data_IF_942032352130
#
_entry.id   IF_942032352130
#
_cell.length_a   1.000
_cell.length_b   1.000
_cell.length_c   1.000
_cell.angle_alpha   90.00
_cell.angle_beta   90.00
_cell.angle_gamma   90.00
#
_symmetry.space_group_name_H-M   'P 1'
#
loop_
_entity.id
_entity.type
_entity.pdbx_description
1 polymer ?
#
# COMPACT_ATOMS: atom_id res chain seq x y z
N UNK A 1 19.35 17.93 18.89
CA UNK A 1 19.94 17.03 20.23
C UNK A 1 21.27 16.76 19.16
N UNK A 2 21.74 16.14 20.51
CA UNK A 2 23.04 15.72 19.71
C UNK A 2 23.63 14.51 18.73
N UNK A 3 22.21 13.56 19.02
CA UNK A 3 22.07 12.61 18.03
C UNK A 3 22.36 12.93 16.91
N UNK A 4 22.10 13.38 15.84
CA UNK A 4 22.20 13.70 14.68
C UNK A 4 23.72 13.86 14.18
N UNK A 5 24.53 14.73 14.96
CA UNK A 5 25.73 15.50 14.84
C UNK A 5 27.27 14.44 14.58
N UNK A 6 26.94 12.70 15.25
CA UNK A 6 27.72 12.32 15.62
C UNK A 6 27.90 10.67 14.26
N UNK A 7 26.74 10.55 13.70
CA UNK A 7 26.94 9.19 12.61
C UNK A 7 26.42 9.62 11.15
N UNK A 8 27.52 9.04 10.38
CA UNK A 8 27.73 8.60 9.05
C UNK A 8 25.53 8.57 8.23
N UNK A 9 24.78 8.96 9.16
CA UNK A 9 23.43 8.44 8.61
C UNK A 9 22.90 9.85 7.87
N UNK A 10 21.82 10.11 6.93
CA UNK A 10 20.90 10.56 6.58
C UNK A 10 20.05 10.45 5.47
N UNK A 11 18.86 9.80 6.47
CA UNK A 11 17.30 10.34 5.56
C UNK A 11 16.32 10.22 7.34
N UNK A 12 16.21 11.34 8.08
CA UNK A 12 15.64 11.07 9.23
C UNK A 12 13.59 11.07 8.62
N UNK A 13 13.46 10.35 9.18
CA UNK A 13 11.31 10.21 9.06
C UNK A 13 11.09 10.19 10.09
N UNK A 14 10.30 11.23 10.26
CA UNK A 14 9.43 11.32 11.36
C UNK A 14 8.08 10.68 11.58
N UNK A 15 7.64 10.03 12.41
CA UNK A 15 6.07 9.62 12.65
C UNK A 15 4.99 10.38 12.19
N UNK A 16 4.15 10.08 11.02
CA UNK A 16 2.74 10.79 10.69
C UNK A 16 1.73 10.40 11.96
N UNK A 17 1.53 11.38 11.87
CA UNK A 17 0.20 11.17 12.83
C UNK A 17 -1.05 12.00 11.72
N UNK A 18 -2.23 11.04 11.69
CA UNK A 18 -3.16 11.20 11.09
C UNK A 18 -4.16 11.96 11.92
N UNK A 19 -4.58 13.08 11.18
CA UNK A 19 -5.40 14.31 12.07
C UNK A 19 -6.85 13.95 11.80
N UNK A 20 -7.15 13.22 10.11
CA UNK A 20 -8.61 12.97 10.01
C UNK A 20 -9.14 12.13 10.34
N UNK A 21 -8.59 11.25 10.90
CA UNK A 21 -8.98 9.21 10.93
C UNK A 21 -10.06 9.29 11.27
N UNK A 22 -11.16 10.10 11.80
CA UNK A 22 -12.32 9.92 12.33
C UNK A 22 -13.46 10.78 11.29
N UNK A 23 -12.88 11.25 10.63
CA UNK A 23 -13.79 11.90 9.56
C UNK A 23 -14.60 10.87 8.63
N UNK A 24 -14.47 9.43 8.48
CA UNK A 24 -14.93 8.66 7.95
C UNK A 24 -14.89 7.35 8.62
N UNK A 25 -15.38 6.20 8.08
CA UNK A 25 -14.97 5.27 7.79
C UNK A 25 -13.98 4.45 7.42
N UNK A 26 -13.80 4.95 5.97
CA UNK A 26 -12.81 4.65 5.18
C UNK A 26 -11.25 5.66 5.54
N UNK A 27 -11.65 6.43 6.16
CA UNK A 27 -9.75 6.62 6.86
C UNK A 27 -9.50 6.93 8.21
N UNK A 28 -10.77 5.98 8.86
CA UNK A 28 -10.02 4.99 9.97
C UNK A 28 -9.68 3.78 9.76
N UNK A 29 -9.54 3.41 8.63
CA UNK A 29 -9.23 2.07 7.95
C UNK A 29 -7.81 2.19 7.37
N UNK A 30 -8.01 3.10 6.78
CA UNK A 30 -7.25 3.67 5.99
C UNK A 30 -5.11 3.81 6.77
N UNK A 31 -5.85 4.39 8.50
CA UNK A 31 -4.76 4.76 9.19
C UNK A 31 -4.87 3.62 9.91
N UNK A 32 -5.22 2.71 9.76
CA UNK A 32 -4.48 1.18 10.12
C UNK A 32 -3.61 0.78 9.52
N UNK A 33 -3.89 0.52 7.73
CA UNK A 33 -3.20 0.11 7.23
C UNK A 33 -1.66 0.91 7.06
N UNK A 34 -1.57 2.40 7.13
CA UNK A 34 -1.05 3.03 7.91
C UNK A 34 0.03 3.15 8.67
N UNK A 35 -0.41 2.78 9.89
CA UNK A 35 0.25 3.13 11.22
C UNK A 35 1.12 1.87 11.15
N UNK A 36 0.53 0.58 10.84
CA UNK A 36 1.47 -0.79 10.48
C UNK A 36 2.34 -0.54 9.40
N UNK A 37 2.62 0.59 8.54
CA UNK A 37 3.31 0.83 7.48
C UNK A 37 4.77 1.42 8.23
N UNK A 38 4.05 2.44 9.17
CA UNK A 38 5.01 3.37 9.88
C UNK A 38 5.58 2.61 11.28
N UNK A 39 4.99 2.01 11.72
CA UNK A 39 5.62 1.54 12.90
C UNK A 39 6.11 0.58 12.81
N UNK A 40 5.64 -0.57 11.93
CA UNK A 40 6.80 -1.66 11.45
C UNK A 40 7.35 -2.12 10.63
N UNK A 41 6.98 -1.24 9.67
CA UNK A 41 7.28 -2.03 7.97
C UNK A 41 9.09 -0.79 7.77
N UNK A 42 8.32 0.65 8.29
CA UNK A 42 9.58 1.35 8.40
C UNK A 42 10.39 1.70 9.31
N UNK A 43 10.02 1.47 10.73
CA UNK A 43 11.11 1.15 11.72
C UNK A 43 11.56 0.11 11.40
N UNK A 44 11.26 -1.47 11.10
CA UNK A 44 12.30 -2.30 11.03
C UNK A 44 13.29 -2.39 9.70
N UNK A 45 12.75 -1.84 8.90
CA UNK A 45 13.46 -1.00 7.68
C UNK A 45 14.90 -0.40 7.90
N UNK A 46 14.65 0.62 8.69
CA UNK A 46 15.70 1.77 9.28
C UNK A 46 16.45 0.57 10.08
N UNK A 47 16.00 -0.38 11.26
CA UNK A 47 16.60 -0.62 11.83
C UNK A 47 17.27 -1.63 11.77
N UNK A 48 17.02 -2.48 10.78
CA UNK A 48 17.48 -4.06 10.17
C UNK A 48 18.52 -3.64 9.16
N UNK A 49 18.30 -2.83 7.88
CA UNK A 49 18.67 -2.49 6.68
C UNK A 49 18.92 -1.35 6.81
N UNK A 50 18.97 -0.38 7.26
CA UNK A 50 19.11 1.07 7.32
C UNK A 50 18.81 1.39 6.18
N UNK A 51 17.68 0.94 5.93
CA UNK A 51 16.52 1.51 4.40
C UNK A 51 15.12 1.60 4.83
N UNK A 52 14.24 2.28 4.55
CA UNK A 52 12.99 2.50 4.20
C UNK A 52 12.98 3.36 2.68
N UNK A 53 11.46 2.98 2.00
CA UNK A 53 11.23 4.02 1.27
C UNK A 53 10.92 5.52 1.56
N UNK A 54 11.69 6.02 0.91
CA UNK A 54 10.69 7.88 1.24
C UNK A 54 9.45 7.80 0.77
N UNK A 55 8.73 8.40 1.62
CA UNK A 55 6.98 8.57 1.15
C UNK A 55 6.89 9.72 1.17
N UNK A 56 7.62 10.54 0.27
CA UNK A 56 7.79 12.02 -0.04
C UNK A 56 7.60 13.16 1.03
N UNK A 57 7.42 12.96 2.27
CA UNK A 57 7.08 14.17 3.29
C UNK A 57 7.98 13.98 4.93
N UNK A 58 7.73 14.67 5.51
CA UNK A 58 8.19 14.57 6.94
C UNK A 58 9.60 13.84 6.89
N UNK A 59 10.02 14.42 6.29
CA UNK A 59 11.68 13.49 6.23
C UNK A 59 12.44 15.05 6.00
N UNK A 60 13.81 14.81 6.44
CA UNK A 60 15.39 15.44 6.43
C UNK A 60 16.43 14.73 5.92
N UNK A 61 16.83 15.44 4.91
CA UNK A 61 17.65 15.55 4.01
C UNK A 61 19.07 15.95 3.90
N UNK A 62 20.62 15.09 4.33
CA UNK A 62 21.38 15.53 4.38
C UNK A 62 21.85 16.57 2.95
N UNK A 63 22.09 17.82 2.65
CA UNK A 63 22.58 18.08 1.73
C UNK A 63 23.94 17.39 0.84
N UNK A 64 24.46 16.91 1.12
CA UNK A 64 25.47 16.33 0.71
C UNK A 64 25.01 14.81 0.36
N UNK A 65 23.92 14.12 0.89
CA UNK A 65 23.16 12.77 0.28
C UNK A 65 22.72 13.04 -0.97
N UNK A 66 21.82 14.38 -0.42
CA UNK A 66 21.24 14.65 -1.46
C UNK A 66 21.86 15.00 -3.01
N UNK A 67 23.32 15.58 -3.04
CA UNK A 67 23.98 15.95 -3.95
C UNK A 67 24.84 14.58 -4.27
N UNK A 68 25.02 13.28 -3.64
CA UNK A 68 25.41 12.09 -3.95
C UNK A 68 24.69 11.50 -4.25
N UNK A 69 23.77 11.31 -4.06
CA UNK A 69 22.80 10.56 -5.08
C UNK A 69 21.85 10.98 -6.33
N UNK A 70 22.99 12.86 -6.91
CA UNK A 70 22.57 13.43 -7.49
C UNK A 70 21.22 13.75 -7.70
N UNK A 71 20.46 14.31 -6.82
CA UNK A 71 19.69 15.39 -6.56
C UNK A 71 18.19 14.71 -7.22
N UNK A 72 16.84 15.21 -6.83
CA UNK A 72 15.68 14.87 -7.58
C UNK A 72 15.79 14.44 -9.14
N UNK A 73 15.25 13.33 -9.65
CA UNK A 73 14.90 13.30 -10.59
C UNK A 73 13.40 13.15 -11.58
N UNK A 74 13.09 13.22 -12.46
CA UNK A 74 12.05 13.29 -13.03
C UNK A 74 11.22 11.78 -13.97
N UNK A 75 11.87 10.95 -14.15
CA UNK A 75 12.20 9.61 -14.55
C UNK A 75 10.96 9.09 -13.73
N UNK A 76 10.26 8.56 -13.31
CA UNK A 76 9.17 8.37 -12.15
C UNK A 76 8.07 9.18 -11.56
N UNK A 77 7.25 8.96 -11.07
CA UNK A 77 6.29 9.72 -10.66
C UNK A 77 6.15 9.53 -8.97
N UNK A 78 7.10 8.35 -8.95
CA UNK A 78 7.82 8.28 -6.93
C UNK A 78 9.42 8.74 -7.13
N UNK A 79 9.93 10.24 -7.46
CA UNK A 79 10.81 10.32 -7.27
C UNK A 79 11.55 10.43 -5.64
N UNK A 80 11.24 10.83 -5.03
CA UNK A 80 11.05 10.57 -3.83
C UNK A 80 11.46 9.09 -3.49
N UNK A 81 11.37 7.80 -3.83
CA UNK A 81 11.59 6.45 -3.33
C UNK A 81 12.72 6.25 -4.91
N UNK A 82 12.63 6.99 -5.52
CA UNK A 82 13.97 6.98 -6.43
C UNK A 82 15.38 7.61 -6.14
N UNK A 83 14.93 8.75 -4.98
CA UNK A 83 15.77 9.52 -4.53
C UNK A 83 16.39 8.81 -3.72
N UNK A 84 15.84 7.74 -2.68
CA UNK A 84 15.99 6.73 -1.32
C UNK A 84 17.26 6.04 -2.06
N UNK A 85 16.73 5.34 -3.31
CA UNK A 85 16.62 4.42 -3.41
C UNK A 85 18.67 4.46 -3.43
N UNK A 86 18.46 5.51 -4.85
CA UNK A 86 19.96 6.14 -5.05
C UNK A 86 20.49 6.55 -4.17
N UNK A 87 20.52 7.10 -2.90
CA UNK A 87 21.15 7.66 -2.13
C UNK A 87 21.27 6.12 -0.89
N UNK A 88 20.35 5.50 -0.75
CA UNK A 88 21.46 4.30 -0.28
C UNK A 88 21.78 3.14 -0.79
N UNK A 89 21.96 3.30 -2.24
CA UNK A 89 22.93 2.91 -3.19
C UNK A 89 24.45 3.83 -3.20
N UNK A 90 24.48 4.50 -2.83
CA UNK A 90 25.90 5.70 -2.16
C UNK A 90 26.37 5.39 -0.92
N UNK A 91 25.62 4.71 -0.31
CA UNK A 91 26.13 4.05 1.09
C UNK A 91 25.49 4.93 2.41
N UNK A 92 24.55 5.94 1.92
CA UNK A 92 23.74 6.18 3.22
C UNK A 92 23.12 5.51 3.71
N UNK A 93 22.62 5.57 4.91
CA UNK A 93 21.69 5.11 5.76
C UNK A 93 20.08 5.90 6.02
N UNK A 94 19.36 5.45 6.28
CA UNK A 94 17.79 5.82 6.43
C UNK A 94 17.54 5.29 8.01
N UNK A 95 17.21 6.45 8.83
CA UNK A 95 17.08 6.35 10.02
C UNK A 95 15.49 6.83 10.34
N UNK A 96 14.87 6.29 10.90
CA UNK A 96 13.88 6.20 11.66
C UNK A 96 13.31 6.86 13.30
N UNK A 97 12.82 8.04 13.10
CA UNK A 97 12.74 8.42 14.47
C UNK A 97 10.69 8.69 14.87
N UNK A 98 10.86 7.96 15.83
CA UNK A 98 9.62 7.61 16.72
C UNK A 98 8.93 9.01 17.27
N UNK A 99 10.15 9.30 18.59
CA UNK A 99 9.55 10.69 18.47
C UNK A 99 8.98 11.61 18.47
N UNK A 100 9.42 11.88 16.84
CA UNK A 100 8.54 13.57 16.19
C UNK A 100 7.60 13.05 15.78
N UNK A 101 6.46 13.82 15.74
CA UNK A 101 5.37 13.68 15.51
C UNK A 101 4.70 14.44 14.18
N UNK A 102 4.36 14.44 13.14
CA UNK A 102 4.22 15.33 11.72
C UNK A 102 2.91 14.72 11.65
N UNK A 103 2.06 16.14 11.40
CA UNK A 103 0.47 15.91 11.07
C UNK A 103 0.43 15.36 9.47
N UNK A 104 -0.36 14.30 9.20
CA UNK A 104 -0.78 13.88 7.83
C UNK A 104 -2.42 14.07 7.90
N UNK A 105 -2.78 14.22 6.47
CA UNK A 105 -4.25 14.30 6.13
C UNK A 105 -4.36 13.21 5.40
N UNK A 106 -5.29 12.31 5.63
CA UNK A 106 -5.67 11.21 4.33
C UNK A 106 -7.03 11.28 3.94
N UNK A 107 -7.00 10.65 2.20
CA UNK A 107 -8.05 11.30 1.67
C UNK A 107 -9.23 10.63 2.15
N UNK A 108 -9.96 11.52 2.00
CA UNK A 108 -11.50 11.28 2.39
C UNK A 108 -12.65 10.94 1.62
N UNK A 109 -12.29 10.70 0.04
CA UNK A 109 -13.37 10.11 -1.39
C UNK A 109 -12.58 9.48 -1.64
N UNK A 110 -12.94 8.08 -1.50
CA UNK A 110 -12.69 6.79 -1.95
C UNK A 110 -12.27 7.07 -3.62
N UNK A 111 -12.40 8.16 -4.19
CA UNK A 111 -12.22 8.22 -5.56
C UNK A 111 -10.39 9.43 -5.61
N UNK A 112 -10.13 9.54 -4.51
CA UNK A 112 -8.72 10.23 -3.85
C UNK A 112 -7.91 9.21 -3.49
N UNK A 113 -8.67 8.28 -2.48
CA UNK A 113 -7.78 7.10 -2.01
C UNK A 113 -7.34 6.43 -3.34
N UNK A 114 -8.23 5.86 -4.26
CA UNK A 114 -7.65 4.92 -5.31
C UNK A 114 -6.74 5.82 -6.32
N UNK A 115 -7.03 7.01 -6.79
CA UNK A 115 -5.69 7.64 -7.54
C UNK A 115 -4.44 7.52 -6.81
N UNK A 116 -4.56 7.70 -5.32
CA UNK A 116 -3.19 7.85 -4.38
C UNK A 116 -2.79 6.22 -4.45
N UNK A 117 -3.51 5.19 -4.05
CA UNK A 117 -3.19 3.68 -4.16
C UNK A 117 -2.97 3.50 -5.46
N UNK A 118 -3.25 3.54 -6.54
CA UNK A 118 -2.72 3.75 -7.99
C UNK A 118 -1.51 4.00 -8.06
N UNK A 119 -1.45 5.60 -7.72
CA UNK A 119 0.32 5.88 -8.02
C UNK A 119 1.39 5.25 -6.94
N UNK A 120 0.84 4.74 -5.91
CA UNK A 120 1.61 3.78 -4.57
C UNK A 120 2.03 2.50 -5.20
N UNK A 121 1.31 2.10 -5.86
CA UNK A 121 1.53 0.85 -6.90
C UNK A 121 2.54 0.75 -8.02
N UNK A 122 1.54 1.63 -9.33
CA UNK A 122 1.97 1.89 -9.77
C UNK A 122 3.53 2.23 -10.47
N UNK A 123 4.43 3.38 -9.40
CA UNK A 123 4.96 3.83 -9.15
C UNK A 123 6.51 3.23 -8.83
N UNK A 124 6.01 2.37 -7.75
CA UNK A 124 6.99 1.69 -7.23
C UNK A 124 7.23 0.36 -8.35
N UNK A 125 6.61 0.06 -8.99
CA UNK A 125 6.83 -1.02 -10.00
C UNK A 125 7.33 -1.01 -10.92
N UNK A 126 6.95 0.43 -11.82
CA UNK A 126 7.53 1.00 -13.03
C UNK A 126 9.25 1.92 -12.32
N UNK A 127 9.34 1.89 -11.25
CA UNK A 127 10.83 2.54 -10.21
C UNK A 127 11.70 1.00 -10.82
N UNK A 128 11.23 -0.17 -10.73
CA UNK A 128 11.82 -1.02 -10.21
C UNK A 128 12.03 -1.57 -11.37
N UNK A 129 11.63 -1.52 -12.41
CA UNK A 129 11.82 -1.76 -14.08
C UNK A 129 12.95 -1.19 -14.71
N UNK A 130 13.33 0.64 -13.95
CA UNK A 130 14.58 1.66 -14.57
C UNK A 130 15.50 1.58 -13.46
N UNK A 131 15.26 0.73 -12.44
CA UNK A 131 16.70 0.92 -11.02
C UNK A 131 17.39 -0.60 -11.42
N UNK A 132 16.46 -1.84 -11.36
CA UNK A 132 16.66 -3.18 -11.57
C UNK A 132 17.87 -2.94 -11.78
N UNK A 133 18.69 -2.85 -13.24
CA UNK A 133 20.15 -3.06 -13.92
C UNK A 133 21.14 -2.17 -13.14
N UNK A 134 20.58 -0.69 -12.48
CA UNK A 134 21.62 0.38 -11.64
C UNK A 134 21.87 -0.10 -10.40
N UNK A 135 20.57 -1.33 -9.71
CA UNK A 135 21.23 -2.05 -8.20
C UNK A 135 21.84 -2.98 -8.82
N UNK A 136 22.14 -3.81 -9.56
CA UNK A 136 23.35 -4.79 -9.71
C UNK A 136 23.98 -4.40 -10.41
N UNK A 137 24.47 -3.23 -10.91
CA UNK A 137 25.93 -3.23 -11.73
C UNK A 137 26.22 -1.81 -10.27
N UNK A 138 25.81 -1.52 -9.65
CA UNK A 138 25.98 -0.42 -8.55
C UNK A 138 27.32 -1.74 -7.57
N UNK A 139 28.70 -0.88 -7.90
CA UNK A 139 29.49 -1.20 -7.17
C UNK A 139 30.03 -1.09 -5.51
N UNK A 140 29.00 0.31 -5.08
CA UNK A 140 29.67 0.68 -3.73
C UNK A 140 28.92 0.24 -2.97
N UNK A 141 27.98 -0.67 -2.94
CA UNK A 141 27.52 -1.69 -1.80
C UNK A 141 27.28 -2.87 -2.08
N UNK A 142 27.32 -3.50 -0.93
CA UNK A 142 27.41 -5.34 -0.36
C UNK A 142 26.51 -5.81 -1.18
N UNK A 143 26.37 -7.00 -1.64
CA UNK A 143 25.40 -8.06 -2.25
C UNK A 143 24.31 -8.19 -1.99
N UNK A 144 24.21 -8.22 -0.11
CA UNK A 144 22.95 -8.47 0.59
C UNK A 144 22.45 -7.48 0.23
N UNK A 145 22.91 -5.94 0.61
CA UNK A 145 22.36 -4.74 0.70
C UNK A 145 21.30 -4.94 -1.11
N UNK A 146 21.88 -5.10 -2.19
CA UNK A 146 21.49 -4.82 -3.38
C UNK A 146 20.27 -6.30 -3.66
N UNK A 147 20.41 -7.71 -2.96
CA UNK A 147 19.44 -8.66 -2.77
C UNK A 147 18.26 -8.09 -1.86
N UNK A 148 18.50 -7.12 -0.92
CA UNK A 148 17.34 -6.50 -0.19
C UNK A 148 16.22 -5.71 -1.22
N UNK A 149 17.27 -4.73 -1.79
CA UNK A 149 16.42 -3.83 -2.30
C UNK A 149 15.92 -5.12 -3.55
N UNK A 150 16.18 -5.41 -4.18
CA UNK A 150 15.34 -6.37 -5.49
C UNK A 150 14.63 -7.16 -5.12
N UNK A 151 14.70 -8.12 -3.98
CA UNK A 151 14.01 -9.65 -3.89
C UNK A 151 12.82 -8.53 -2.85
N UNK A 152 13.32 -8.09 -1.44
CA UNK A 152 12.58 -8.07 -0.45
C UNK A 152 11.83 -6.63 -0.29
N UNK A 153 12.53 -5.17 -0.99
CA UNK A 153 11.90 -4.22 -1.09
C UNK A 153 11.13 -3.67 -2.54
N UNK A 154 11.72 -4.35 -3.56
CA UNK A 154 10.72 -4.55 -4.49
C UNK A 154 9.76 -4.98 -4.78
N UNK A 155 10.43 -6.51 -5.54
CA UNK A 155 9.82 -7.93 -5.86
C UNK A 155 9.01 -7.98 -5.27
N UNK A 156 9.19 -8.43 -3.61
CA UNK A 156 8.38 -9.12 -2.71
C UNK A 156 6.93 -8.14 -2.19
N UNK A 157 7.83 -6.77 -1.60
CA UNK A 157 6.39 -5.73 -1.25
C UNK A 157 5.81 -5.04 -2.55
N UNK A 158 6.56 -4.38 -2.98
CA UNK A 158 5.55 -3.82 -4.16
C UNK A 158 5.38 -4.85 -5.28
N UNK A 159 5.31 -5.71 -5.73
CA UNK A 159 4.72 -6.27 -6.60
C UNK A 159 3.90 -7.41 -6.02
N UNK A 160 4.83 -8.98 -5.78
CA UNK A 160 4.23 -10.20 -5.35
C UNK A 160 3.18 -9.53 -4.28
N UNK A 161 3.44 -9.44 -3.37
CA UNK A 161 1.96 -9.11 -2.54
C UNK A 161 1.30 -8.89 -2.87
N UNK A 162 1.01 -7.63 -3.71
CA UNK A 162 0.07 -6.68 -4.27
C UNK A 162 -0.43 -7.87 -5.41
N UNK A 163 -0.10 -8.92 -6.31
CA UNK A 163 -1.03 -9.46 -7.18
C UNK A 163 -1.22 -10.29 -6.36
N UNK A 164 -0.50 -11.25 -5.16
CA UNK A 164 -0.83 -12.63 -5.25
C UNK A 164 -2.22 -12.46 -4.24
N UNK A 165 -1.83 -10.76 -3.02
CA UNK A 165 -3.23 -11.23 -1.81
C UNK A 165 -4.83 -10.76 -3.26
N UNK A 166 -4.57 -10.22 -4.01
CA UNK A 166 -5.71 -10.18 -5.06
C UNK A 166 -5.92 -11.68 -5.60
N UNK A 167 -5.28 -12.30 -6.44
CA UNK A 167 -5.63 -13.63 -6.71
C UNK A 167 -5.71 -14.57 -6.44
N UNK A 168 -4.48 -14.59 -4.96
CA UNK A 168 -5.34 -15.42 -4.28
C UNK A 168 -7.06 -15.31 -3.77
N UNK A 169 -7.01 -14.26 -2.76
CA UNK A 169 -8.14 -14.74 -1.73
C UNK A 169 -9.25 -14.06 -2.60
N UNK A 170 -9.20 -13.31 -4.03
CA UNK A 170 -10.77 -12.72 -4.49
C UNK A 170 -10.57 -13.80 -5.54
N UNK A 171 -9.76 -14.81 -6.10
CA UNK A 171 -9.84 -15.42 -7.54
C UNK A 171 -9.67 -17.26 -7.23
N UNK A 172 -8.65 -17.29 -6.56
CA UNK A 172 -8.11 -18.94 -6.32
C UNK A 172 -9.11 -19.43 -5.01
N UNK A 173 -8.70 -19.06 -3.88
CA UNK A 173 -9.93 -19.23 -3.04
C UNK A 173 -11.37 -19.18 -3.16
N UNK A 174 -11.97 -18.17 -3.59
CA UNK A 174 -13.54 -18.88 -4.31
C UNK A 174 -13.40 -20.15 -5.32
N UNK A 175 -12.21 -19.97 -6.12
CA UNK A 175 -12.56 -21.04 -7.21
C UNK A 175 -12.52 -22.69 -6.58
N UNK A 176 -11.92 -22.49 -5.53
CA UNK A 176 -11.75 -24.08 -4.84
C UNK A 176 -13.11 -24.34 -4.25
N UNK A 177 -13.94 -23.73 -4.27
CA UNK A 177 -15.22 -23.95 -3.52
C UNK A 177 -16.03 -25.07 -5.45
N UNK A 178 -15.82 -24.59 -6.29
CA UNK A 178 -16.50 -24.95 -7.47
C UNK A 178 -15.66 -26.12 -7.49
N UNK A 179 -14.17 -26.23 -7.72
CA UNK A 179 -13.63 -27.32 -7.99
C UNK A 179 -12.72 -27.94 -6.27
N UNK A 180 -13.55 -28.88 -5.99
CA UNK A 180 -13.17 -29.22 -4.59
C UNK A 180 -12.09 -30.66 -4.47
N UNK A 181 -11.52 -30.44 -6.33
CA UNK A 181 -10.09 -31.38 -5.67
C UNK A 181 -9.21 -30.45 -5.58
N UNK A 182 -9.43 -28.81 -5.32
CA UNK A 182 -8.34 -28.37 -4.99
C UNK A 182 -8.14 -27.99 -3.52
N UNK A 183 -7.25 -28.82 -2.92
CA UNK A 183 -7.43 -28.42 -1.04
C UNK A 183 -6.26 -27.60 -0.88
N UNK A 184 -6.81 -26.23 -0.51
CA UNK A 184 -6.00 -25.53 0.17
C UNK A 184 -5.48 -25.45 1.38
N UNK A 185 -4.35 -25.80 1.84
CA UNK A 185 -3.72 -25.75 3.09
C UNK A 185 -4.16 -24.63 4.23
N UNK A 186 -4.76 -25.12 5.09
CA UNK A 186 -5.01 -24.51 6.79
C UNK A 186 -4.37 -23.47 6.67
N UNK A 187 -2.35 -23.60 6.90
CA UNK A 187 -2.01 -22.22 7.03
C UNK A 187 -1.81 -21.41 6.06
N UNK A 188 -2.40 -21.18 4.59
CA UNK A 188 -2.59 -20.43 4.06
C UNK A 188 -3.72 -19.67 3.90
N UNK A 189 -4.72 -20.08 4.47
CA UNK A 189 -6.18 -19.97 4.33
C UNK A 189 -6.52 -19.27 5.53
N UNK A 190 -5.90 -19.47 6.89
CA UNK A 190 -6.69 -19.37 8.18
C UNK A 190 -5.47 -19.17 8.62
N UNK A 191 -4.13 -19.35 9.45
CA UNK A 191 -3.20 -18.89 9.45
C UNK A 191 -2.20 -17.63 9.58
N UNK A 192 -1.94 -17.61 8.38
CA UNK A 192 -1.34 -16.28 7.59
C UNK A 192 -2.42 -15.64 7.46
N UNK A 193 -3.38 -15.22 7.32
CA UNK A 193 -4.44 -13.81 7.61
C UNK A 193 -4.67 -13.51 9.04
N UNK A 194 -4.61 -14.36 9.63
CA UNK A 194 -4.49 -14.32 11.11
C UNK A 194 -3.61 -13.53 11.84
N UNK A 195 -2.51 -14.01 11.18
CA UNK A 195 -1.14 -13.28 11.49
C UNK A 195 -1.04 -12.22 11.28
N UNK A 196 -1.42 -11.97 10.31
CA UNK A 196 -1.25 -10.63 9.60
C UNK A 196 -2.49 -9.66 10.18
N UNK A 197 -3.29 -10.25 10.06
CA UNK A 197 -4.37 -9.34 10.85
C UNK A 197 -4.27 -9.12 12.50
N UNK A 198 -3.71 -10.43 13.42
CA UNK A 198 -3.76 -9.90 14.80
C UNK A 198 -2.00 -9.14 14.92
N UNK A 199 -0.88 -8.92 13.94
CA UNK A 199 0.29 -7.83 13.74
C UNK A 199 -0.68 -6.60 13.69
N UNK A 200 -1.40 -6.26 12.64
CA UNK A 200 -2.30 -4.59 12.74
C UNK A 200 -2.77 -4.32 13.82
N UNK A 201 -3.78 -5.47 14.35
CA UNK A 201 -4.69 -5.06 15.75
C UNK A 201 -3.58 -4.63 16.41
N UNK A 202 -2.28 -5.34 16.60
CA UNK A 202 -1.89 -4.92 18.26
C UNK A 202 -0.71 -3.83 17.85
N UNK A 203 -0.96 -3.24 16.32
CA UNK A 203 -0.26 -1.49 15.57
C UNK A 203 -1.56 -0.83 16.04
N UNK A 204 -2.31 -1.31 15.78
CA UNK A 204 -3.80 -0.01 15.90
C UNK A 204 -4.91 -0.77 16.67
N UNK A 205 -5.17 -0.59 18.15
CA UNK A 205 -5.70 -1.27 19.44
C UNK A 205 -6.97 -0.63 19.28
N UNK A 206 -7.00 0.72 19.17
CA UNK A 206 -7.57 1.48 19.22
C UNK A 206 -9.28 1.77 17.89
N UNK A 207 -8.47 0.89 16.95
CA UNK A 207 -9.60 0.17 15.76
C UNK A 207 -10.06 -1.18 15.72
N UNK A 208 -9.71 -2.20 16.58
CA UNK A 208 -9.52 -3.42 16.62
C UNK A 208 -11.56 -3.90 16.29
N UNK A 209 -12.30 -3.32 16.76
CA UNK A 209 -13.63 -2.98 16.18
C UNK A 209 -14.13 -3.14 14.62
N UNK A 210 -13.12 -2.47 14.18
CA UNK A 210 -13.19 -2.71 12.35
C UNK A 210 -12.04 -3.68 11.68
N UNK A 211 -11.84 -4.09 12.11
CA UNK A 211 -10.85 -5.14 11.76
C UNK A 211 -11.44 -6.30 10.77
N UNK A 212 -12.37 -6.56 10.91
CA UNK A 212 -13.01 -7.32 9.55
C UNK A 212 -13.70 -6.01 8.46
N UNK A 213 -14.32 -5.26 8.66
CA UNK A 213 -14.16 -4.06 7.65
C UNK A 213 -13.10 -3.74 7.02
N UNK A 214 -11.50 -4.05 7.47
CA UNK A 214 -10.71 -3.77 7.00
C UNK A 214 -9.41 -4.82 6.19
N UNK A 215 -10.55 -6.36 6.86
CA UNK A 215 -9.97 -7.32 5.80
C UNK A 215 -10.49 -7.21 4.34
N UNK A 216 -12.06 -6.85 4.22
CA UNK A 216 -12.81 -7.06 3.44
C UNK A 216 -12.65 -5.80 2.48
N UNK A 217 -12.14 -4.35 3.17
CA UNK A 217 -11.84 -3.29 2.38
C UNK A 217 -10.22 -3.90 1.39
N UNK A 218 -9.33 -4.00 2.32
CA UNK A 218 -7.93 -4.75 2.07
C UNK A 218 -7.89 -5.36 0.59
N UNK A 219 -9.09 -6.87 0.85
CA UNK A 219 -8.71 -7.66 -0.59
C UNK A 219 -9.36 -6.66 -1.94
N UNK A 220 -10.06 -5.77 -1.78
CA UNK A 220 -10.56 -5.10 -2.93
C UNK A 220 -9.57 -4.03 -3.19
N UNK A 221 -9.19 -3.57 -2.53
CA UNK A 221 -7.75 -2.29 -2.34
C UNK A 221 -7.01 -3.30 -3.20
N UNK A 222 -6.55 -4.30 -2.87
CA UNK A 222 -5.57 -5.39 -3.57
C UNK A 222 -5.86 -5.37 -4.82
N UNK A 223 -7.55 -5.91 -5.47
CA UNK A 223 -7.47 -5.43 -7.23
C UNK A 223 -6.69 -4.39 -7.47
N UNK A 224 -7.31 -2.50 -7.33
CA UNK A 224 -6.58 -2.00 -7.39
C UNK A 224 -5.49 -1.57 -7.18
N UNK A 225 -4.61 -2.41 -6.32
CA UNK A 225 -2.80 -1.81 -6.33
C UNK A 225 -2.47 -2.90 -7.44
N UNK A 226 -3.10 -4.08 -7.61
CA UNK A 226 -2.26 -5.09 -8.60
C UNK A 226 -2.99 -4.57 -9.88
N UNK A 227 -3.63 -4.20 -10.34
CA UNK A 227 -3.73 -2.72 -11.33
C UNK A 227 -2.44 -2.32 -11.93
N UNK A 228 -2.76 -1.28 -10.74
CA UNK A 228 -1.52 -0.35 -10.59
C UNK A 228 -0.07 -0.69 -11.03
N UNK A 229 0.37 -1.93 -10.54
CA UNK A 229 1.44 -2.57 -10.46
C UNK A 229 1.79 -3.35 -11.55
N UNK A 230 0.94 -3.72 -12.50
CA UNK A 230 0.31 -4.32 -13.83
C UNK A 230 0.93 -2.90 -14.64
N UNK A 231 -0.19 -1.87 -14.75
CA UNK A 231 0.26 -0.72 -15.75
C UNK A 231 1.59 -0.28 -15.43
N UNK A 232 2.09 -0.48 -13.75
CA UNK A 232 4.04 -0.12 -13.74
C UNK A 232 5.05 -0.94 -14.69
N UNK A 233 4.89 -1.76 -14.24
CA UNK A 233 5.52 -3.14 -14.88
C UNK A 233 5.44 -2.67 -16.41
N UNK A 234 4.00 -2.96 -16.95
CA UNK A 234 3.87 -2.68 -18.45
C UNK A 234 3.86 -1.34 -19.25
N UNK A 235 4.60 -0.09 -18.23
CA UNK A 235 4.50 0.90 -19.17
C UNK A 235 3.61 1.62 -19.67
N UNK A 236 1.96 1.81 -19.89
CA UNK A 236 1.32 1.63 -20.36
C UNK A 236 0.91 3.40 -19.93
N UNK A 237 0.41 4.19 -20.59
CA UNK A 237 -0.11 5.17 -20.81
C UNK A 237 -0.61 6.10 -19.34
N UNK A 238 -1.05 5.34 -19.22
CA UNK A 238 -1.39 5.85 -17.49
C UNK A 238 -0.08 6.09 -16.66
N UNK A 239 1.33 5.87 -16.73
CA UNK A 239 2.33 5.28 -15.84
C UNK A 239 2.54 7.20 -15.10
N UNK A 240 2.64 7.67 -16.19
CA UNK A 240 2.54 9.23 -15.94
C UNK A 240 1.41 9.84 -15.33
N UNK A 241 0.39 9.61 -14.54
CA UNK A 241 -0.80 10.43 -14.70
C UNK A 241 -0.48 10.08 -13.53
N UNK A 242 0.06 12.22 -12.70
CA UNK A 242 -0.19 12.48 -11.32
C UNK A 242 -1.62 13.27 -10.95
N UNK A 243 -2.58 12.48 -10.40
CA UNK A 243 -3.79 13.23 -9.81
C UNK A 243 -3.16 13.74 -8.44
N UNK A 244 -3.51 14.97 -8.44
CA UNK A 244 -3.09 15.25 -6.76
C UNK A 244 -4.53 14.57 -6.14
N UNK A 245 -3.95 14.52 -4.65
CA UNK A 245 -4.92 13.96 -3.94
C UNK A 245 -5.15 15.11 -3.17
N UNK A 246 -6.36 16.05 -2.82
CA UNK A 246 -6.54 16.89 -2.84
C UNK A 246 -6.99 16.85 -0.81
N UNK A 247 -6.59 17.84 -0.48
CA UNK A 247 -5.99 17.71 0.75
C UNK A 247 -6.86 18.95 1.74
N UNK A 248 -7.80 18.44 2.51
CA UNK A 248 -9.03 19.97 2.38
C UNK A 248 -8.57 20.89 3.59
N UNK A 249 -7.84 20.23 4.48
CA UNK A 249 -7.32 21.50 5.73
C UNK A 249 -8.10 21.68 6.41
N UNK A 250 -8.49 21.84 7.80
CA UNK A 250 -9.25 22.16 9.02
C UNK A 250 -10.03 23.26 8.55
N UNK A 251 -9.55 24.18 7.92
CA UNK A 251 -10.34 25.59 7.35
C UNK A 251 -10.97 25.99 6.47
N UNK A 252 -11.47 25.09 6.17
CA UNK A 252 -12.45 24.46 5.09
C UNK A 252 -13.52 23.83 4.84
N UNK A 253 -14.50 24.57 6.51
CA UNK A 253 -15.94 23.95 6.95
C UNK A 253 -16.55 25.07 6.53
N UNK A 254 -16.82 25.82 5.35
CA UNK A 254 -17.51 26.52 4.30
C UNK A 254 -17.53 25.76 2.79
N UNK A 255 -16.85 24.94 2.62
CA UNK A 255 -16.47 24.35 1.16
C UNK A 255 -17.42 23.31 1.06
N UNK A 256 -18.13 22.80 2.31
CA UNK A 256 -18.59 21.24 2.34
C UNK A 256 -19.95 21.29 1.59
N UNK A 257 -20.50 22.48 1.59
CA UNK A 257 -22.09 22.59 1.49
C UNK A 257 -22.29 22.84 -0.33
N UNK A 258 -21.49 23.08 -0.41
CA UNK A 258 -22.13 23.63 -2.19
C UNK A 258 -21.31 22.37 -3.66
N UNK A 259 -21.29 21.61 -2.81
CA UNK A 259 -20.71 20.44 -4.14
C UNK A 259 -21.10 19.74 -3.88
N UNK A 260 -22.53 19.31 -4.29
CA UNK A 260 -23.21 18.22 -4.74
C UNK A 260 -22.81 17.77 -6.75
N UNK A 261 -21.88 17.24 -6.71
CA UNK A 261 -21.60 17.39 -8.15
C UNK A 261 -22.71 16.30 -8.78
N UNK A 262 -23.30 17.07 -9.91
CA UNK A 262 -24.24 16.38 -10.59
C UNK A 262 -23.54 15.18 -11.52
N UNK A 263 -23.58 14.02 -11.10
CA UNK A 263 -23.00 13.04 -12.17
C UNK A 263 -23.92 12.41 -12.54
N UNK A 264 -23.09 11.76 -13.73
CA UNK A 264 -24.11 10.98 -14.63
C UNK A 264 -24.26 9.43 -14.38
N UNK A 265 -25.23 8.95 -14.27
CA UNK A 265 -25.27 7.27 -13.87
C UNK A 265 -24.44 6.51 -14.30
N UNK A 266 -23.85 6.69 -15.77
CA UNK A 266 -22.52 5.85 -16.62
C UNK A 266 -21.14 5.67 -15.92
N UNK A 267 -21.02 6.88 -15.02
CA UNK A 267 -19.90 7.21 -14.87
C UNK A 267 -19.56 6.36 -13.61
N UNK A 268 -20.87 6.06 -12.94
CA UNK A 268 -20.81 5.60 -11.49
C UNK A 268 -20.39 3.99 -11.43
N UNK A 269 -20.96 3.47 -12.72
CA UNK A 269 -20.77 2.01 -12.81
C UNK A 269 -19.65 1.21 -12.81
N UNK A 270 -18.62 0.79 -11.80
CA UNK A 270 -17.54 0.16 -11.55
C UNK A 270 -17.43 -1.26 -12.25
N UNK A 271 -17.73 -1.52 -13.45
CA UNK A 271 -17.95 -2.38 -13.80
C UNK A 271 -16.80 -3.71 -13.29
N UNK A 272 -15.16 -3.74 -13.14
CA UNK A 272 -14.53 -4.69 -12.70
C UNK A 272 -14.83 -5.11 -11.41
N UNK A 273 -15.13 -3.58 -9.89
CA UNK A 273 -15.55 -4.26 -8.57
C UNK A 273 -17.01 -4.97 -8.86
N UNK A 274 -17.80 -4.34 -9.74
CA UNK A 274 -18.73 -5.44 -9.96
C UNK A 274 -18.69 -6.84 -10.49
N UNK A 275 -18.03 -7.20 -11.55
CA UNK A 275 -18.00 -8.12 -11.89
C UNK A 275 -16.92 -9.20 -11.17
N UNK A 276 -16.35 -8.61 -10.08
CA UNK A 276 -15.22 -9.31 -8.90
C UNK A 276 -16.47 -9.83 -7.70
N UNK A 277 -17.50 -8.87 -7.46
CA UNK A 277 -18.09 -9.28 -6.87
C UNK A 277 -19.42 -10.34 -7.45
N UNK A 278 -19.65 -10.20 -8.28
CA UNK A 278 -20.81 -10.71 -8.80
C UNK A 278 -20.33 -12.41 -8.62
N UNK A 279 -18.79 -12.69 -9.43
CA UNK A 279 -17.94 -13.92 -9.10
C UNK A 279 -18.30 -14.22 -7.97
N UNK A 280 -18.00 -13.61 -6.93
CA UNK A 280 -17.53 -13.88 -5.37
C UNK A 280 -19.27 -14.20 -5.02
N UNK A 281 -20.23 -13.35 -5.33
CA UNK A 281 -21.64 -13.73 -4.98
C UNK A 281 -21.98 -15.40 -5.46
N UNK A 282 -21.20 -15.92 -6.55
CA UNK A 282 -21.93 -17.14 -7.33
C UNK A 282 -21.37 -18.00 -6.54
N UNK A 283 -19.99 -17.58 -5.92
CA UNK A 283 -18.56 -18.82 -5.84
C UNK A 283 -19.43 -19.21 -3.92
N UNK A 284 -20.08 -17.64 -3.76
CA UNK A 284 -20.72 -18.33 -2.03
C UNK A 284 -21.82 -19.16 -2.17
N UNK A 285 -22.52 -18.73 -2.98
CA UNK A 285 -24.23 -19.21 -3.17
C UNK A 285 -23.72 -20.77 -3.50
N UNK A 286 -22.75 -21.13 -4.28
CA UNK A 286 -22.56 -22.56 -4.86
C UNK A 286 -21.72 -23.22 -3.39
N UNK A 287 -21.15 -22.56 -2.90
CA UNK A 287 -20.86 -23.09 -1.57
C UNK A 287 -21.61 -23.20 -0.38
N UNK A 288 -22.77 -22.48 -0.12
CA UNK A 288 -23.78 -22.01 0.54
C UNK A 288 -24.45 -23.45 0.07
N UNK A 289 -25.01 -23.92 -0.87
CA UNK A 289 -26.03 -24.65 -1.13
C UNK A 289 -25.07 -26.32 -1.66
N UNK A 290 -24.07 -26.45 -2.26
CA UNK A 290 -23.58 -27.59 -1.99
C UNK A 290 -22.20 -27.82 -1.57
N UNK A 291 -21.62 -26.97 -0.72
CA UNK A 291 -20.00 -27.12 -0.32
C UNK A 291 -20.26 -27.36 1.30
N UNK A 292 -19.11 -27.40 1.43
CA UNK A 292 -18.75 -28.28 3.08
C UNK A 292 -18.12 -27.27 3.95
N UNK A 293 -16.97 -26.29 3.54
CA UNK A 293 -16.35 -25.44 4.10
C UNK A 293 -16.49 -24.68 4.61
N UNK A 294 -17.88 -23.54 4.95
CA UNK A 294 -18.82 -23.09 5.49
C UNK A 294 -17.63 -21.61 4.97
N UNK A 295 -17.33 -21.41 4.10
CA UNK A 295 -16.18 -20.57 3.14
C UNK A 295 -17.06 -19.06 2.97
N UNK A 296 -18.88 -19.42 2.67
CA UNK A 296 -19.69 -19.03 1.95
C UNK A 296 -19.86 -17.55 2.79
N UNK A 297 -20.11 -17.24 4.05
CA UNK A 297 -19.77 -16.56 4.96
C UNK A 297 -19.07 -15.17 4.39
N UNK A 298 -17.47 -15.59 4.37
CA UNK A 298 -16.62 -14.81 3.97
C UNK A 298 -16.74 -14.48 2.34
N UNK A 299 -17.03 -15.46 1.35
CA UNK A 299 -17.56 -14.87 0.14
C UNK A 299 -18.95 -14.09 -0.02
N UNK A 300 -19.79 -13.96 0.48
CA UNK A 300 -20.24 -13.14 0.49
C UNK A 300 -20.66 -11.75 1.35
N UNK A 301 -19.70 -11.72 2.36
CA UNK A 301 -19.40 -10.63 3.21
C UNK A 301 -18.22 -9.98 2.65
N UNK A 302 -17.46 -10.30 1.45
CA UNK A 302 -16.56 -9.69 0.65
C UNK A 302 -17.11 -9.21 -0.68
N UNK A 303 -18.12 -9.97 -1.17
CA UNK A 303 -18.82 -9.67 -2.06
C UNK A 303 -19.59 -8.62 -2.11
N UNK A 304 -20.34 -8.29 -1.27
CA UNK A 304 -21.01 -7.18 -0.78
C UNK A 304 -19.94 -5.88 -0.08
N UNK A 305 -18.45 -6.32 -0.07
CA UNK A 305 -17.71 -5.39 0.00
C UNK A 305 -17.04 -5.00 -1.30
N UNK A 306 -16.83 -5.66 -2.28
CA UNK A 306 -17.00 -5.14 -3.91
C UNK A 306 -18.18 -4.23 -4.01
N UNK A 307 -19.29 -4.54 -4.10
CA UNK A 307 -20.42 -3.74 -4.32
C UNK A 307 -20.81 -2.42 -3.90
N UNK A 308 -20.47 -2.07 -2.46
CA UNK A 308 -20.01 -1.08 -1.73
C UNK A 308 -19.02 -0.36 -2.11
N UNK A 309 -18.09 -0.08 -2.45
CA UNK A 309 -16.68 0.14 -2.85
C UNK A 309 -16.82 0.18 -4.27
#
# INVERSE_FOLDING_TARGET
TPVLSQFDFFLCVCVRVTVNANECCMTRIQEMSLNYHFAVEQKSGSTIHGFFGFNGTAGVWRLSALNEAGGWKDRTIVEDMDLAVRAYLSGWKFVFVDDIKVKNELPSSFTAYRFQQHRWSCGPANLFKKMAMEIIQNQRVSFWKKVYLIYDFFLLRKIVVHIFTFVFYCLILPATVIFPEIEVPKWTTIYIPATITILNAIATPKSFYLILYWILFENVMAMHRSKGTLIGLLETSRVKEWVVTQKLGETSSTLTQNLIPHYSFPERLRWREITVGMYLFICGYYDFVFGKTYLYVYLFLQSVAFFVV
#
